data_IF_404289428266
#
_entry.id   IF_404289428266
#
_cell.length_a   1.000
_cell.length_b   1.000
_cell.length_c   1.000
_cell.angle_alpha   90.00
_cell.angle_beta   90.00
_cell.angle_gamma   90.00
#
_symmetry.space_group_name_H-M   'P 1'
#
loop_
_entity.id
_entity.type
_entity.pdbx_description
1 polymer ?
#
# COMPACT_ATOMS: atom_id res chain seq x y z
N UNK A 1 -0.26 6.54 11.71
CA UNK A 1 -0.26 7.68 10.80
C UNK A 1 -1.47 7.79 10.26
N UNK A 2 -2.26 7.58 9.39
CA UNK A 2 -3.86 7.60 8.93
C UNK A 2 -5.22 8.16 10.18
N UNK A 3 -4.57 7.25 10.97
CA UNK A 3 -5.77 7.66 11.86
C UNK A 3 -5.36 8.77 12.70
N UNK A 4 -3.73 9.08 13.20
CA UNK A 4 -3.29 10.24 13.85
C UNK A 4 -3.24 11.97 12.98
N UNK A 5 -3.31 11.41 11.64
CA UNK A 5 -3.73 12.62 10.37
C UNK A 5 -5.12 12.87 10.61
N UNK A 6 -6.11 12.03 10.85
CA UNK A 6 -7.63 12.48 10.49
C UNK A 6 -7.87 12.51 12.27
N UNK A 7 -7.75 12.15 13.49
CA UNK A 7 -7.79 13.04 14.87
C UNK A 7 -7.76 14.51 14.83
N UNK A 8 -5.91 14.83 14.14
CA UNK A 8 -6.15 15.94 13.98
C UNK A 8 -6.39 17.43 13.36
N UNK A 9 -7.06 16.40 11.62
CA UNK A 9 -7.93 17.05 10.90
C UNK A 9 -8.76 17.76 11.25
N UNK A 10 -9.87 16.67 12.16
CA UNK A 10 -11.15 16.44 13.32
C UNK A 10 -11.26 17.50 14.15
N UNK A 11 -9.95 17.57 15.07
CA UNK A 11 -9.79 18.50 15.90
C UNK A 11 -9.52 19.95 15.17
N UNK A 12 -9.16 20.46 14.42
CA UNK A 12 -8.71 21.71 13.53
C UNK A 12 -9.84 22.06 12.86
N UNK A 13 -10.55 20.92 11.52
CA UNK A 13 -11.71 21.34 11.58
C UNK A 13 -10.99 21.46 9.52
N UNK A 14 -10.32 19.79 9.28
CA UNK A 14 -9.36 20.12 8.43
C UNK A 14 -9.74 18.90 7.36
N UNK A 15 -9.66 18.73 6.47
CA UNK A 15 -9.64 17.77 6.02
C UNK A 15 -8.59 16.58 5.35
N UNK A 16 -9.00 15.55 5.44
CA UNK A 16 -7.45 14.94 5.78
C UNK A 16 -7.81 14.19 4.32
N UNK A 17 -6.06 14.55 3.63
CA UNK A 17 -5.24 13.90 2.53
C UNK A 17 -4.03 13.01 2.90
N UNK A 18 -4.03 12.13 1.59
CA UNK A 18 -2.90 10.99 1.89
C UNK A 18 -1.97 11.38 0.49
N UNK A 19 -1.01 11.86 0.45
CA UNK A 19 -0.19 11.85 -0.57
C UNK A 19 0.94 10.83 -0.60
N UNK A 20 0.67 9.79 -1.86
CA UNK A 20 1.76 8.94 -2.35
C UNK A 20 2.22 8.76 -3.53
N UNK A 21 2.99 7.84 -3.84
CA UNK A 21 3.16 7.82 -4.78
C UNK A 21 3.06 6.25 -6.18
N UNK A 22 2.80 6.81 -7.47
CA UNK A 22 3.07 6.06 -8.86
C UNK A 22 3.87 6.05 -9.69
N UNK A 23 4.41 5.26 -10.41
CA UNK A 23 5.06 4.10 -9.52
C UNK A 23 5.68 4.12 -8.59
N UNK A 24 5.71 2.97 -7.94
CA UNK A 24 6.56 2.42 -6.91
C UNK A 24 7.82 3.18 -6.76
N UNK A 25 8.18 4.13 -6.33
CA UNK A 25 9.92 4.57 -6.45
C UNK A 25 11.09 3.90 -6.81
N UNK A 26 11.21 2.53 -6.57
CA UNK A 26 11.98 1.59 -6.42
C UNK A 26 12.17 1.12 -8.11
N UNK A 27 11.10 1.48 -9.19
CA UNK A 27 10.84 1.12 -10.50
C UNK A 27 11.48 2.48 -10.95
N UNK A 28 11.75 3.67 -10.90
CA UNK A 28 12.40 4.87 -11.40
C UNK A 28 13.69 4.69 -10.98
N UNK A 29 14.11 4.61 -9.54
CA UNK A 29 15.53 4.53 -9.18
C UNK A 29 16.24 3.30 -9.07
N UNK A 30 15.69 2.43 -10.09
CA UNK A 30 16.40 1.22 -10.14
C UNK A 30 16.86 1.26 -11.57
N UNK A 31 17.69 1.21 -12.25
CA UNK A 31 18.31 0.27 -12.92
C UNK A 31 17.79 -0.17 -14.02
N UNK A 32 16.75 -1.78 -13.23
CA UNK A 32 16.22 -2.78 -13.97
C UNK A 32 14.37 -2.43 -14.06
N UNK A 33 14.62 -2.77 -15.16
CA UNK A 33 13.05 -2.93 -15.14
C UNK A 33 12.44 -4.32 -15.05
N UNK A 34 11.83 -4.43 -13.42
CA UNK A 34 11.34 -5.22 -12.69
C UNK A 34 10.00 -4.58 -12.24
N UNK A 35 9.14 -5.11 -13.07
CA UNK A 35 7.28 -4.65 -12.74
C UNK A 35 7.54 -5.22 -11.23
N UNK A 36 7.54 -3.94 -10.10
CA UNK A 36 7.04 -3.93 -9.26
C UNK A 36 5.45 -4.69 -8.52
N UNK A 37 5.26 -6.06 -8.00
CA UNK A 37 3.99 -6.15 -7.28
C UNK A 37 4.18 -5.28 -6.13
N UNK A 38 2.35 -5.69 -5.96
CA UNK A 38 2.18 -4.54 -5.08
C UNK A 38 1.02 -5.60 -3.80
N UNK A 39 1.27 -5.16 -2.70
CA UNK A 39 0.45 -5.51 -1.71
C UNK A 39 -0.83 -5.39 -2.09
N UNK A 40 -1.25 -3.82 -1.89
CA UNK A 40 -2.69 -3.33 -2.48
C UNK A 40 -2.44 -2.41 -4.06
N UNK A 41 -3.02 -2.90 -5.22
CA UNK A 41 -3.16 -2.22 -6.24
C UNK A 41 -3.34 -0.95 -6.42
N UNK A 42 -3.44 0.05 -7.07
CA UNK A 42 -3.54 1.79 -6.48
C UNK A 42 -5.37 1.87 -6.34
N UNK A 43 -6.19 1.31 -7.13
CA UNK A 43 -7.54 1.16 -7.41
C UNK A 43 -8.05 0.70 -6.01
N UNK A 44 -7.58 -0.41 -5.14
CA UNK A 44 -7.75 -0.86 -3.86
C UNK A 44 -7.18 -0.24 -2.76
N UNK A 45 -6.01 0.29 -2.85
CA UNK A 45 -5.88 1.65 -1.97
C UNK A 45 -6.81 2.50 -1.92
N UNK A 46 -7.29 2.88 -3.00
CA UNK A 46 -8.29 4.16 -3.03
C UNK A 46 -9.10 3.85 -2.53
N UNK A 47 -9.85 3.27 -2.14
CA UNK A 47 -10.97 2.25 -1.01
C UNK A 47 -10.45 1.96 0.04
N UNK A 48 -9.70 1.56 -0.33
CA UNK A 48 -9.19 1.02 1.63
C UNK A 48 -8.80 2.42 2.11
N UNK A 49 -8.39 3.75 1.50
CA UNK A 49 -7.92 5.19 1.55
C UNK A 49 -9.57 6.01 2.40
N UNK A 50 -10.55 5.79 1.32
CA UNK A 50 -12.10 5.96 1.46
C UNK A 50 -12.28 5.36 2.78
N UNK A 51 -12.44 4.05 3.09
CA UNK A 51 -12.96 3.14 4.20
C UNK A 51 -12.69 3.32 5.18
N UNK A 52 -10.88 4.32 5.37
CA UNK A 52 -10.39 4.94 6.79
C UNK A 52 -11.30 6.26 6.74
N UNK A 53 -11.85 6.84 6.14
CA UNK A 53 -12.21 8.30 5.63
C UNK A 53 -11.27 9.40 5.52
N UNK A 54 -10.34 8.85 4.82
CA UNK A 54 -9.83 9.97 4.29
C UNK A 54 -10.53 10.65 3.18
N UNK A 55 -10.66 11.82 2.93
CA UNK A 55 -11.55 13.06 2.15
C UNK A 55 -10.66 12.99 0.55
N UNK A 56 -9.25 13.02 0.35
CA UNK A 56 -8.33 13.09 -0.92
C UNK A 56 -7.39 12.00 -0.91
N UNK A 57 -6.98 11.63 -1.94
CA UNK A 57 -5.45 11.19 -1.96
C UNK A 57 -4.89 11.79 -3.30
N UNK A 58 -3.96 12.28 -2.96
CA UNK A 58 -3.21 12.49 -3.98
C UNK A 58 -2.11 11.62 -4.38
N UNK A 59 -2.47 11.48 -5.65
CA UNK A 59 -1.15 10.37 -6.63
C UNK A 59 -0.25 11.33 -7.39
N UNK A 60 0.99 11.04 -6.65
CA UNK A 60 2.32 12.25 -7.33
C UNK A 60 3.04 10.99 -8.58
N UNK A 61 2.81 11.43 -9.65
CA UNK A 61 3.59 10.52 -10.22
C UNK A 61 5.14 10.77 -9.80
N UNK A 62 5.66 9.12 -9.76
CA UNK A 62 7.33 9.41 -9.84
C UNK A 62 8.22 9.45 -10.25
N UNK A 63 9.11 10.78 -11.10
CA UNK A 63 9.65 10.49 -12.19
C UNK A 63 11.20 10.76 -11.54
N UNK A 64 12.05 10.30 -12.52
CA UNK A 64 13.11 10.80 -12.21
C UNK A 64 13.52 12.08 -12.00
N UNK A 65 12.89 12.98 -12.90
CA UNK A 65 12.90 14.63 -12.09
C UNK A 65 11.88 14.61 -10.79
N UNK A 66 11.34 14.33 -10.77
CA UNK A 66 10.41 14.25 -9.39
C UNK A 66 11.66 13.64 -8.08
N UNK A 67 12.31 12.69 -8.27
CA UNK A 67 13.52 11.92 -7.67
C UNK A 67 14.86 12.59 -7.32
N UNK A 68 14.54 14.39 -8.38
CA UNK A 68 16.02 14.88 -8.10
C UNK A 68 15.69 16.34 -7.21
N UNK A 69 14.56 16.34 -6.78
CA UNK A 69 13.70 17.74 -6.10
C UNK A 69 14.61 17.55 -4.47
N UNK A 70 15.29 18.54 -4.26
CA UNK A 70 15.29 18.82 -2.88
C UNK A 70 14.53 19.01 -2.01
N UNK A 71 14.94 18.88 -0.79
CA UNK A 71 13.82 18.42 1.12
C UNK A 71 13.24 20.24 0.43
N UNK A 72 13.67 20.75 0.26
CA UNK A 72 13.28 22.80 0.32
C UNK A 72 12.08 22.16 -1.08
N UNK A 73 12.78 22.03 -1.94
CA UNK A 73 11.87 22.33 -3.79
C UNK A 73 10.35 21.34 -2.98
N UNK A 74 10.72 19.79 -2.52
CA UNK A 74 9.63 18.88 -2.16
C UNK A 74 8.54 19.51 -1.36
N UNK A 75 8.83 20.51 -0.47
CA UNK A 75 8.11 21.12 0.92
C UNK A 75 7.34 22.12 0.35
N UNK A 76 8.07 22.96 -0.93
CA UNK A 76 7.43 24.30 -1.23
C UNK A 76 6.69 23.84 -2.52
N UNK A 77 6.81 23.26 -3.22
CA UNK A 77 6.32 22.40 -4.21
C UNK A 77 5.08 21.66 -3.88
N UNK A 78 4.67 20.96 -2.85
CA UNK A 78 4.17 19.62 -2.76
C UNK A 78 3.23 20.08 -1.39
N UNK A 79 3.87 20.47 -0.10
CA UNK A 79 3.36 20.36 0.83
C UNK A 79 2.50 21.88 1.05
N UNK A 80 3.16 23.19 0.82
CA UNK A 80 3.19 24.27 0.89
C UNK A 80 1.84 24.61 -0.21
N UNK A 81 2.22 24.26 -1.69
CA UNK A 81 1.41 24.61 -2.79
C UNK A 81 -0.06 23.51 -2.73
N UNK A 82 -0.03 22.78 -1.58
CA UNK A 82 -1.30 22.27 -0.86
C UNK A 82 -2.14 22.43 0.11
N UNK A 83 -1.32 23.86 1.07
CA UNK A 83 -2.06 24.35 1.78
C UNK A 83 -2.10 23.59 2.96
N UNK A 84 -0.97 22.44 2.90
CA UNK A 84 -1.17 21.88 4.39
C UNK A 84 -0.98 22.59 5.23
N UNK A 85 -1.90 22.33 6.48
CA UNK A 85 -1.94 22.69 8.10
C UNK A 85 -0.83 22.42 8.81
N UNK A 86 -1.06 20.81 8.10
CA UNK A 86 -0.13 19.98 9.68
C UNK A 86 0.15 18.19 8.61
N UNK A 87 1.16 18.29 8.49
CA UNK A 87 2.41 16.63 8.07
C UNK A 87 2.04 15.80 9.14
N UNK A 88 1.37 14.88 9.30
CA UNK A 88 1.89 13.15 9.65
C UNK A 88 2.59 11.97 8.85
N UNK A 89 3.48 11.54 9.27
CA UNK A 89 4.39 10.25 8.54
C UNK A 89 4.90 9.87 9.94
N UNK A 90 5.60 8.43 9.15
CA UNK A 90 6.19 7.91 10.07
C UNK A 90 7.89 8.06 10.28
N UNK A 91 8.41 8.11 11.64
CA UNK A 91 9.75 7.82 11.69
C UNK A 91 10.60 8.00 10.73
N UNK A 92 10.13 6.84 9.71
CA UNK A 92 11.32 6.13 8.68
C UNK A 92 10.44 7.29 7.43
N UNK A 93 10.11 8.29 7.53
CA UNK A 93 9.91 8.58 6.09
C UNK A 93 10.98 9.51 6.07
N UNK A 94 11.32 9.27 4.01
CA UNK A 94 12.25 10.10 4.10
C UNK A 94 11.69 10.74 2.78
N UNK A 95 12.69 11.78 2.16
CA UNK A 95 11.82 12.72 0.69
C UNK A 95 13.14 13.65 0.50
N UNK A 96 13.06 14.57 -0.98
CA UNK A 96 13.85 14.65 -1.48
C UNK A 96 14.75 13.82 -2.51
N UNK A 97 15.81 14.19 -3.25
CA UNK A 97 16.84 13.76 -3.66
C UNK A 97 17.41 12.75 -2.52
N UNK A 98 17.78 11.43 -3.33
CA UNK A 98 17.86 10.06 -2.46
C UNK A 98 17.74 10.36 -1.16
N UNK A 99 16.45 10.67 -0.73
CA UNK A 99 16.15 10.48 0.59
C UNK A 99 16.60 11.25 1.59
N UNK A 100 17.21 12.70 1.29
CA UNK A 100 18.15 13.28 2.23
C UNK A 100 17.70 14.46 3.03
N UNK A 101 15.83 14.56 3.03
CA UNK A 101 15.63 15.08 3.67
C UNK A 101 14.49 13.69 4.79
N UNK A 102 14.95 14.28 6.29
CA UNK A 102 13.86 13.33 7.19
C UNK A 102 12.97 13.91 7.66
N UNK A 103 12.05 13.22 8.57
CA UNK A 103 10.98 13.71 9.24
C UNK A 103 11.16 14.80 10.85
N UNK A 104 12.47 14.02 10.98
CA UNK A 104 13.18 14.83 12.02
C UNK A 104 13.20 16.05 11.92
N UNK A 105 13.79 16.57 10.50
CA UNK A 105 14.22 17.93 9.75
C UNK A 105 12.71 18.58 9.36
N UNK A 106 11.87 17.89 9.02
CA UNK A 106 10.97 18.20 8.33
C UNK A 106 10.17 19.99 9.35
N UNK A 107 10.19 19.55 10.28
CA UNK A 107 9.70 21.24 10.89
C UNK A 107 10.62 22.42 10.52
N UNK A 108 12.03 22.39 10.05
CA UNK A 108 12.80 23.22 9.43
C UNK A 108 12.64 24.02 7.84
N UNK A 109 12.36 22.42 7.30
CA UNK A 109 11.84 23.11 6.00
C UNK A 109 10.65 23.85 5.87
N UNK A 110 9.74 23.73 6.94
CA UNK A 110 8.44 24.00 7.05
C UNK A 110 8.23 25.52 7.34
N UNK A 111 9.44 25.88 8.23
CA UNK A 111 10.07 26.96 8.29
C UNK A 111 8.57 27.86 9.10
N UNK A 112 7.63 27.17 9.75
CA UNK A 112 6.44 27.69 10.58
C UNK A 112 5.12 27.54 9.61
N UNK A 113 5.31 27.49 8.60
CA UNK A 113 4.30 27.23 7.53
C UNK A 113 3.23 26.01 7.35
N UNK A 114 3.46 25.07 8.12
CA UNK A 114 2.89 23.70 8.45
C UNK A 114 3.65 23.53 9.89
N UNK A 115 2.66 22.81 10.98
CA UNK A 115 3.48 21.40 11.86
C UNK A 115 3.67 20.17 11.29
N UNK A 116 4.07 19.68 12.29
CA UNK A 116 4.75 17.93 11.85
C UNK A 116 4.26 17.19 13.20
N UNK A 117 3.94 16.17 12.86
CA UNK A 117 3.89 14.82 13.80
C UNK A 117 4.60 13.96 13.63
N UNK A 118 5.48 13.08 14.00
CA UNK A 118 6.02 11.80 13.81
C UNK A 118 5.21 10.58 14.67
N UNK A 119 5.14 10.13 13.98
CA UNK A 119 4.47 8.62 14.16
C UNK A 119 5.35 7.87 14.12
N UNK A 120 5.46 7.36 16.09
CA UNK A 120 6.58 6.13 15.63
C UNK A 120 6.35 4.91 15.78
N UNK A 121 7.37 4.11 15.04
CA UNK A 121 7.56 2.02 14.50
C UNK A 121 6.36 1.74 15.30
N UNK A 122 5.67 0.58 14.70
CA UNK A 122 4.25 -0.04 15.61
C UNK A 122 5.02 -1.44 15.02
N UNK A 123 4.72 -2.09 16.32
CA UNK A 123 5.15 -3.83 16.42
C UNK A 123 3.92 -4.89 16.92
N UNK A 124 3.97 -5.76 16.06
CA UNK A 124 2.64 -7.15 16.32
C UNK A 124 4.06 -8.18 16.88
N UNK A 125 3.59 -8.86 17.97
CA UNK A 125 4.42 -10.00 18.16
C UNK A 125 6.25 -9.39 18.52
N UNK A 126 6.16 -8.53 18.73
CA UNK A 126 7.93 -7.55 18.52
C UNK A 126 8.44 -7.16 17.11
N UNK A 127 7.87 -8.16 16.40
CA UNK A 127 8.02 -7.65 14.72
C UNK A 127 7.58 -6.56 14.48
N UNK A 128 8.67 -5.67 13.49
CA UNK A 128 8.13 -4.43 12.98
C UNK A 128 7.23 -4.22 11.79
N UNK A 129 6.00 -3.69 12.22
CA UNK A 129 5.11 -3.38 11.29
C UNK A 129 5.57 -2.77 9.63
N UNK A 130 5.95 -3.52 8.59
CA UNK A 130 6.79 -3.01 7.60
C UNK A 130 6.12 -3.71 6.22
N UNK A 131 5.92 -3.07 5.25
CA UNK A 131 5.71 -3.89 4.22
C UNK A 131 6.42 -4.37 3.69
N UNK A 132 7.92 -4.40 3.62
CA UNK A 132 8.95 -5.64 3.53
C UNK A 132 8.54 -7.01 4.44
N UNK A 133 8.23 -6.99 5.44
CA UNK A 133 8.19 -8.14 6.37
C UNK A 133 6.78 -8.61 5.85
N UNK A 134 5.42 -8.05 5.95
CA UNK A 134 4.47 -8.49 4.75
C UNK A 134 4.45 -9.06 3.65
N UNK A 135 5.54 -8.25 2.37
CA UNK A 135 5.86 -8.95 1.43
C UNK A 135 6.82 -10.48 2.17
N UNK A 136 7.38 -10.15 2.73
CA UNK A 136 8.05 -11.76 2.60
C UNK A 136 7.58 -12.53 3.55
N UNK A 137 6.33 -12.39 4.36
CA UNK A 137 5.60 -13.53 4.86
C UNK A 137 4.66 -13.74 3.37
N UNK A 138 3.94 -13.16 2.74
CA UNK A 138 3.34 -13.71 1.68
C UNK A 138 4.00 -14.70 0.92
N UNK A 139 5.12 -14.02 0.40
CA UNK A 139 6.21 -14.46 -0.60
C UNK A 139 6.74 -16.17 -0.07
N UNK A 140 6.99 -16.07 1.33
CA UNK A 140 7.27 -17.43 2.38
C UNK A 140 6.00 -18.09 2.57
N UNK A 141 4.69 -18.02 1.80
CA UNK A 141 3.33 -18.75 2.34
C UNK A 141 2.82 -18.64 4.13
N UNK A 142 3.29 -17.76 4.61
CA UNK A 142 3.02 -17.48 6.31
C UNK A 142 2.42 -16.20 6.40
N UNK A 143 0.79 -16.64 5.52
CA UNK A 143 -0.23 -15.99 4.96
C UNK A 143 -0.82 -15.54 6.78
N UNK A 144 -0.70 -16.22 7.70
CA UNK A 144 -1.21 -15.89 9.23
C UNK A 144 -0.63 -14.68 9.81
N UNK A 145 0.92 -14.54 9.36
CA UNK A 145 1.74 -13.50 10.02
C UNK A 145 1.22 -12.26 9.16
N UNK A 146 1.42 -12.58 7.57
CA UNK A 146 1.33 -11.45 6.83
C UNK A 146 -0.71 -10.63 7.17
N UNK A 147 -1.07 -11.69 7.49
CA UNK A 147 -2.59 -11.15 7.99
C UNK A 147 -2.42 -10.05 9.17
N UNK A 148 -1.56 -10.76 10.84
CA UNK A 148 -1.32 -10.17 11.69
C UNK A 148 -0.83 -9.32 11.53
N UNK A 149 -0.07 -8.56 10.40
CA UNK A 149 0.63 -7.40 10.22
C UNK A 149 0.18 -6.29 9.27
N UNK A 150 -0.84 -6.99 8.38
CA UNK A 150 -1.45 -5.90 7.70
C UNK A 150 -3.16 -5.49 8.83
N UNK A 151 -3.19 -6.39 9.51
CA UNK A 151 -4.50 -6.04 10.56
C UNK A 151 -5.72 -6.88 9.60
N UNK A 152 -5.64 -7.36 8.92
CA UNK A 152 -6.80 -7.83 7.46
C UNK A 152 -5.81 -9.06 6.66
N UNK A 153 -7.24 -9.71 6.37
CA UNK A 153 -7.02 -11.10 5.43
C UNK A 153 -6.45 -10.35 4.10
N UNK A 154 -4.92 -10.76 3.62
CA UNK A 154 -4.55 -10.15 2.15
C UNK A 154 -5.56 -11.14 1.38
N UNK A 155 -5.86 -9.96 0.47
CA UNK A 155 -6.75 -10.26 -0.63
C UNK A 155 -6.18 -9.72 -2.39
N UNK A 156 -6.94 -10.82 -3.13
CA UNK A 156 -6.60 -10.38 -4.45
C UNK A 156 -7.61 -10.28 -5.09
N UNK A 157 -8.00 -9.34 -6.12
CA UNK A 157 -8.71 -9.41 -7.08
C UNK A 157 -8.74 -10.02 -8.61
N UNK A 158 -9.66 -10.72 -9.06
CA UNK A 158 -9.30 -11.74 -10.30
C UNK A 158 -10.69 -11.69 -11.48
N UNK A 159 -10.23 -11.94 -12.33
CA UNK A 159 -11.64 -12.33 -13.73
C UNK A 159 -11.72 -13.98 -13.47
N UNK A 160 -13.07 -13.82 -13.24
CA UNK A 160 -12.92 -16.04 -13.70
C UNK A 160 -13.29 -16.06 -15.25
N UNK A 161 -11.56 -16.43 -15.57
CA UNK A 161 -12.06 -16.96 -16.62
C UNK A 161 -11.96 -18.22 -17.19
N UNK A 162 -11.81 -18.84 -18.33
CA UNK A 162 -12.48 -20.07 -18.70
C UNK A 162 -10.77 -20.80 -18.94
N UNK A 163 -10.57 -21.78 -18.10
CA UNK A 163 -9.60 -22.81 -18.59
C UNK A 163 -9.78 -24.29 -18.58
N UNK A 164 -9.14 -25.31 -18.21
CA UNK A 164 -9.03 -26.66 -18.87
C UNK A 164 -10.83 -27.68 -18.02
N UNK A 165 -11.42 -26.90 -17.40
CA UNK A 165 -12.47 -27.16 -16.62
C UNK A 165 -12.35 -28.71 -16.02
N UNK A 166 -10.94 -29.59 -15.37
CA UNK A 166 -10.42 -30.95 -14.78
C UNK A 166 -11.74 -30.88 -13.91
N UNK A 167 -11.59 -30.17 -12.90
CA UNK A 167 -12.59 -30.63 -11.63
C UNK A 167 -13.57 -30.86 -11.80
N UNK A 168 -14.43 -30.47 -13.24
CA UNK A 168 -15.52 -31.10 -13.88
C UNK A 168 -16.06 -32.92 -13.59
N UNK A 169 -15.02 -33.17 -14.02
CA UNK A 169 -15.23 -34.85 -13.83
C UNK A 169 -14.88 -35.07 -12.45
N UNK A 170 -14.35 -35.11 -11.70
CA UNK A 170 -14.29 -35.19 -9.84
C UNK A 170 -15.28 -34.82 -8.88
N UNK A 171 -16.48 -34.14 -9.59
CA UNK A 171 -17.12 -33.16 -8.72
C UNK A 171 -17.59 -32.19 -8.31
N UNK A 172 -16.08 -31.55 -8.62
CA UNK A 172 -15.74 -30.00 -7.36
C UNK A 172 -16.09 -29.09 -8.27
N UNK A 173 -17.42 -28.15 -8.65
CA UNK A 173 -17.15 -26.99 -9.17
C UNK A 173 -15.89 -26.01 -9.60
N UNK A 174 -15.15 -26.26 -10.68
CA UNK A 174 -13.77 -25.26 -10.60
C UNK A 174 -13.48 -23.75 -11.12
N UNK A 175 -13.48 -23.13 -10.68
CA UNK A 175 -13.18 -21.32 -11.04
C UNK A 175 -11.27 -21.16 -11.83
N UNK A 176 -11.29 -20.62 -12.72
CA UNK A 176 -9.81 -20.00 -12.89
C UNK A 176 -9.78 -18.86 -13.05
N UNK A 177 -9.20 -18.11 -12.05
CA UNK A 177 -9.03 -16.72 -11.66
C UNK A 177 -7.92 -16.11 -12.65
N UNK A 178 -8.03 -15.33 -13.52
CA UNK A 178 -6.84 -14.68 -13.92
C UNK A 178 -6.96 -13.06 -12.75
N UNK A 179 -5.37 -13.24 -11.84
CA UNK A 179 -5.51 -12.23 -10.89
C UNK A 179 -5.16 -10.97 -11.58
N UNK A 180 -5.27 -9.36 -11.48
CA UNK A 180 -4.48 -8.69 -11.84
C UNK A 180 -3.40 -8.70 -12.01
N UNK A 181 -1.86 -8.24 -12.54
CA UNK A 181 -0.59 -8.73 -12.83
C UNK A 181 -0.20 -8.27 -11.64
N UNK A 182 -0.75 -6.83 -11.23
CA UNK A 182 0.37 -5.97 -10.09
C UNK A 182 -0.14 -6.42 -8.98
N UNK A 183 -0.95 -7.69 -8.17
CA UNK A 183 -0.82 -8.08 -6.99
C UNK A 183 0.50 -8.72 -6.85
N UNK A 184 0.76 -8.83 -5.85
CA UNK A 184 1.64 -9.88 -5.08
C UNK A 184 1.00 -11.39 -5.05
N UNK A 185 1.51 -11.91 -5.44
CA UNK A 185 0.82 -13.74 -5.43
C UNK A 185 1.46 -14.08 -4.68
N UNK A 186 0.61 -14.61 -3.42
CA UNK A 186 1.53 -15.49 -2.26
C UNK A 186 2.37 -16.41 -2.61
N UNK A 187 3.21 -17.44 -2.36
CA UNK A 187 3.60 -18.96 -2.32
C UNK A 187 2.59 -19.57 -3.12
N UNK A 188 3.24 -20.28 -3.91
CA UNK A 188 2.53 -21.50 -4.68
C UNK A 188 2.12 -22.91 -3.70
N UNK A 189 1.44 -22.78 -3.87
CA UNK A 189 0.26 -24.06 -2.53
C UNK A 189 -0.94 -24.11 -3.09
N UNK A 190 -1.65 -25.00 -1.49
CA UNK A 190 -3.34 -24.18 -1.60
C UNK A 190 -3.32 -23.89 -0.17
N UNK A 191 -4.23 -23.54 -0.81
CA UNK A 191 -5.29 -22.29 0.53
C UNK A 191 -6.78 -22.95 0.76
N UNK A 192 -6.61 -22.54 1.91
CA UNK A 192 -8.77 -22.17 2.71
C UNK A 192 -8.63 -20.98 2.10
N UNK A 193 -9.73 -20.42 1.52
CA UNK A 193 -9.88 -18.90 1.19
C UNK A 193 -10.88 -18.71 0.99
N UNK A 194 -11.50 -17.50 1.55
CA UNK A 194 -12.86 -17.24 1.22
C UNK A 194 -12.91 -16.61 -0.46
N UNK A 195 -13.97 -16.48 -0.81
CA UNK A 195 -14.31 -15.68 -1.74
C UNK A 195 -15.83 -14.66 -2.08
N UNK A 196 -15.34 -14.04 -2.66
CA UNK A 196 -16.54 -13.48 -3.10
C UNK A 196 -17.22 -13.05 -4.36
N UNK A 197 -18.37 -13.56 -4.79
CA UNK A 197 -18.86 -13.44 -6.47
C UNK A 197 -20.13 -12.58 -6.23
N UNK A 198 -20.67 -11.96 -6.77
CA UNK A 198 -22.13 -11.47 -6.91
C UNK A 198 -22.80 -10.89 -5.50
N UNK A 199 -21.52 -10.34 -4.72
CA UNK A 199 -21.63 -10.21 -3.27
C UNK A 199 -21.77 -10.55 -2.52
N UNK A 200 -22.30 -12.16 -2.64
CA UNK A 200 -21.80 -13.35 -1.85
C UNK A 200 -20.71 -13.69 -1.40
N UNK A 201 -20.23 -14.31 -0.14
CA UNK A 201 -19.08 -14.90 0.22
C UNK A 201 -19.42 -16.25 0.36
N UNK A 202 -18.11 -17.20 -0.04
CA UNK A 202 -18.28 -18.50 0.09
C UNK A 202 -16.73 -19.13 0.04
N UNK A 203 -16.61 -20.27 1.09
CA UNK A 203 -15.29 -20.44 1.36
C UNK A 203 -14.94 -21.33 -0.03
N UNK A 204 -13.96 -21.93 -0.11
CA UNK A 204 -13.20 -23.14 -0.94
C UNK A 204 -11.73 -22.94 -1.36
N UNK A 205 -11.19 -23.84 -1.78
CA UNK A 205 -9.50 -24.34 -1.56
C UNK A 205 -9.18 -23.45 -3.05
N UNK A 206 -7.91 -22.52 -2.96
CA UNK A 206 -7.91 -21.80 -3.67
C UNK A 206 -6.22 -22.63 -4.68
N UNK A 207 -5.60 -23.22 -5.58
CA UNK A 207 -4.33 -23.63 -5.96
C UNK A 207 -4.15 -22.43 -6.39
N UNK A 208 -2.64 -22.20 -6.43
CA UNK A 208 -2.09 -20.92 -6.62
C UNK A 208 -0.89 -21.99 -7.41
N UNK A 209 -0.86 -21.36 -8.97
CA UNK A 209 0.57 -22.16 -9.72
C UNK A 209 0.79 -22.22 -10.95
N UNK A 210 1.41 -22.32 -11.69
CA UNK A 210 2.23 -21.85 -13.16
C UNK A 210 1.11 -23.24 -13.40
N UNK A 211 0.13 -22.55 -14.96
CA UNK A 211 0.28 -23.52 -16.15
C UNK A 211 1.45 -23.69 -16.91
#
# INVERSE_FOLDING_TARGET
>A
VIKQAKQIAEEKGLQTAVLTFDPHPSVVLSNIRKQVKYLTPLEDKAEKMAELGVDIMYVVRFTTQFSELSPQAFVDKYLVALNVEHVVAGFDYSYGKKGEGKMTELENYANGRFEVTIVDKQTVASDKISSTNIRRAITEGELEEANQLLGYPYTTKGTVIHGDKRGRTIGFPTANILVNEDYLIPKLGVYAVKFRVNGETHLGMASIGYN
#
